data_IF_399944372095
#
_entry.id   IF_399944372095
#
_cell.length_a   1.000
_cell.length_b   1.000
_cell.length_c   1.000
_cell.angle_alpha   90.00
_cell.angle_beta   90.00
_cell.angle_gamma   90.00
#
_symmetry.space_group_name_H-M   'P 1'
#
loop_
_entity.id
_entity.type
_entity.pdbx_description
1 polymer ?
#
# COMPACT_ATOMS: atom_id res chain seq x y z
N UNK A 1 -7.86 -12.94 -3.14
CA UNK A 1 -7.33 -13.95 -3.75
C UNK A 1 -6.16 -14.77 -2.71
N UNK A 2 -5.31 -14.89 -2.87
CA UNK A 2 -4.29 -15.62 -1.94
C UNK A 2 -4.83 -14.96 0.00
N UNK A 3 -5.75 -14.32 0.61
CA UNK A 3 -6.37 -14.56 1.77
C UNK A 3 -7.23 -15.68 1.92
N UNK A 4 -7.77 -15.95 0.87
CA UNK A 4 -8.58 -17.18 1.00
C UNK A 4 -7.98 -18.75 0.67
N UNK A 5 -6.75 -18.29 0.22
CA UNK A 5 -5.39 -19.79 0.29
C UNK A 5 -4.84 -19.77 1.74
N UNK A 6 -4.91 -18.74 2.57
CA UNK A 6 -4.45 -18.95 3.59
C UNK A 6 -5.38 -19.61 4.71
N UNK A 7 -6.38 -18.90 4.79
CA UNK A 7 -7.73 -19.58 5.81
C UNK A 7 -7.28 -21.05 4.93
N UNK A 8 -7.89 -21.80 3.67
CA UNK A 8 -8.05 -22.73 3.24
C UNK A 8 -6.65 -23.85 3.69
N UNK A 9 -5.68 -23.09 3.78
CA UNK A 9 -4.22 -23.66 3.81
C UNK A 9 -4.73 -24.44 5.81
N UNK A 10 -4.82 -23.53 6.14
CA UNK A 10 -5.01 -23.34 7.98
C UNK A 10 -5.80 -24.59 7.92
N UNK A 11 -7.58 -24.73 7.59
CA UNK A 11 -8.45 -25.31 7.62
C UNK A 11 -7.71 -26.71 7.31
N UNK A 12 -6.95 -26.91 6.64
CA UNK A 12 -6.27 -28.50 6.18
C UNK A 12 -5.35 -28.66 7.13
N UNK A 13 -4.46 -28.18 7.68
CA UNK A 13 -3.42 -28.54 8.63
C UNK A 13 -3.96 -28.76 9.87
N UNK A 14 -3.14 -29.81 10.33
CA UNK A 14 -3.47 -30.50 11.51
C UNK A 14 -2.58 -29.74 12.52
N UNK A 15 -3.52 -30.02 13.80
CA UNK A 15 -2.94 -29.23 15.14
C UNK A 15 -1.36 -29.23 14.90
N UNK A 16 -0.66 -27.97 15.38
CA UNK A 16 0.60 -27.58 15.42
C UNK A 16 1.19 -27.58 14.24
N UNK A 17 0.50 -27.75 12.75
CA UNK A 17 1.18 -28.31 11.55
C UNK A 17 1.43 -26.47 11.00
N UNK A 18 2.37 -26.71 10.36
CA UNK A 18 3.00 -24.81 9.83
C UNK A 18 2.92 -25.14 8.23
N UNK A 19 2.48 -23.56 7.83
CA UNK A 19 1.99 -23.68 6.53
C UNK A 19 2.90 -22.24 6.30
N UNK A 20 3.66 -22.57 5.11
CA UNK A 20 4.67 -21.29 4.48
C UNK A 20 3.94 -20.63 3.52
N UNK A 21 3.68 -19.47 3.16
CA UNK A 21 3.34 -19.16 1.75
C UNK A 21 4.57 -18.06 1.49
N UNK A 22 4.69 -17.65 -0.05
CA UNK A 22 5.06 -16.50 -0.38
C UNK A 22 3.64 -15.62 -1.43
N UNK A 23 3.31 -14.42 -0.99
CA UNK A 23 2.42 -13.79 -1.14
C UNK A 23 2.58 -12.19 -1.36
N UNK A 24 1.84 -11.86 -2.15
CA UNK A 24 1.41 -10.03 -2.16
C UNK A 24 2.13 -9.71 -0.33
N UNK A 25 2.96 -8.77 0.00
CA UNK A 25 2.53 -7.86 1.06
C UNK A 25 1.74 -6.90 1.40
N UNK A 26 0.73 -6.45 0.47
CA UNK A 26 -0.35 -5.64 0.58
C UNK A 26 -1.34 -6.24 1.66
N UNK A 27 -1.53 -7.10 1.73
CA UNK A 27 -2.77 -7.61 2.98
C UNK A 27 -2.37 -6.90 4.43
N UNK A 28 -0.79 -6.86 4.84
CA UNK A 28 -0.35 -5.99 5.86
C UNK A 28 -0.91 -4.87 6.05
N UNK A 29 -1.04 -3.95 5.39
CA UNK A 29 -1.45 -2.80 5.64
C UNK A 29 -2.72 -2.04 5.06
N UNK A 30 -3.05 -3.06 4.03
CA UNK A 30 -4.38 -2.84 3.45
C UNK A 30 -5.58 -3.02 3.96
N UNK A 31 -6.93 -1.81 3.61
CA UNK A 31 -8.08 -1.84 3.97
C UNK A 31 -8.65 -3.56 4.25
N UNK A 32 -8.67 -4.18 3.13
CA UNK A 32 -9.20 -5.33 2.73
C UNK A 32 -8.26 -6.50 3.15
N UNK A 33 -7.29 -6.09 3.92
CA UNK A 33 -6.51 -7.09 4.90
C UNK A 33 -6.86 -7.35 6.42
N UNK A 34 -7.50 -6.34 6.49
CA UNK A 34 -8.03 -6.14 8.49
C UNK A 34 -8.59 -7.60 8.76
N UNK A 35 -9.64 -8.54 8.08
CA UNK A 35 -9.84 -9.62 8.35
C UNK A 35 -8.96 -10.86 8.41
N UNK A 36 -8.09 -10.58 7.85
CA UNK A 36 -6.73 -11.43 7.07
C UNK A 36 -5.84 -11.63 8.36
N UNK A 37 -5.60 -10.50 8.86
CA UNK A 37 -4.74 -9.88 9.76
C UNK A 37 -5.12 -10.58 11.08
N UNK A 38 -6.49 -9.88 11.75
CA UNK A 38 -7.27 -10.41 12.67
C UNK A 38 -7.38 -12.24 12.54
N UNK A 39 -7.18 -12.94 11.21
CA UNK A 39 -7.34 -14.49 11.80
C UNK A 39 -6.55 -14.75 11.75
N UNK A 40 -4.89 -14.03 11.36
CA UNK A 40 -3.61 -14.12 11.88
C UNK A 40 -3.46 -14.46 13.16
N UNK A 41 -3.78 -12.84 13.68
CA UNK A 41 -3.65 -12.92 15.43
C UNK A 41 -4.41 -14.30 15.97
N UNK A 42 -5.75 -14.13 15.54
CA UNK A 42 -6.66 -14.96 16.80
C UNK A 42 -6.58 -16.35 16.74
N UNK A 43 -5.91 -17.08 15.14
CA UNK A 43 -6.36 -18.30 14.61
C UNK A 43 -5.35 -19.20 14.48
N UNK A 44 -3.88 -18.71 14.51
CA UNK A 44 -2.91 -18.83 14.17
C UNK A 44 -1.59 -18.68 14.96
N UNK A 45 -0.32 -19.18 15.06
CA UNK A 45 0.95 -18.53 15.71
C UNK A 45 1.94 -18.20 14.52
N UNK A 46 1.80 -17.00 14.03
CA UNK A 46 2.55 -16.48 13.72
C UNK A 46 4.13 -16.23 13.89
N UNK A 47 5.12 -17.30 13.02
CA UNK A 47 6.60 -17.87 13.76
C UNK A 47 7.67 -16.61 12.96
N UNK A 48 6.84 -16.79 11.89
CA UNK A 48 8.45 -15.37 10.78
C UNK A 48 7.71 -15.13 9.58
N UNK A 49 7.79 -13.50 9.44
CA UNK A 49 7.39 -12.90 9.06
C UNK A 49 8.66 -12.17 7.95
N UNK A 50 8.98 -12.50 6.71
CA UNK A 50 10.17 -11.48 5.85
C UNK A 50 9.04 -10.62 4.83
N UNK A 51 9.34 -8.95 4.71
CA UNK A 51 8.70 -8.20 3.84
C UNK A 51 10.09 -8.02 3.20
N UNK A 52 9.76 -8.45 1.85
CA UNK A 52 10.67 -8.08 0.52
C UNK A 52 10.52 -6.33 0.01
N UNK A 53 9.99 -5.53 0.74
CA UNK A 53 9.43 -3.56 0.32
C UNK A 53 10.38 -3.38 -1.14
N UNK A 54 10.08 -3.16 -1.97
CA UNK A 54 10.61 -2.36 -2.50
C UNK A 54 11.97 -3.40 -3.15
N UNK A 55 12.08 -4.67 -3.01
CA UNK A 55 13.04 -5.37 -3.47
C UNK A 55 12.52 -6.52 -4.70
N UNK A 56 12.93 -6.46 -6.02
CA UNK A 56 12.36 -7.19 -6.96
C UNK A 56 13.14 -8.61 -6.43
N UNK A 57 12.04 -9.42 -5.75
CA UNK A 57 12.22 -11.01 -5.62
C UNK A 57 11.90 -12.02 -6.97
N UNK A 58 10.99 -12.00 -7.70
CA UNK A 58 10.37 -12.45 -9.19
C UNK A 58 10.54 -11.80 -10.05
N UNK A 59 11.40 -12.03 -11.27
CA UNK A 59 11.78 -11.35 -12.51
C UNK A 59 10.25 -10.67 -13.50
N UNK A 60 9.07 -11.58 -13.14
CA UNK A 60 7.74 -12.18 -13.54
C UNK A 60 6.89 -11.13 -12.84
N UNK A 61 6.94 -10.69 -11.77
CA UNK A 61 6.01 -10.02 -10.52
C UNK A 61 6.96 -8.72 -10.24
N UNK A 62 5.62 -7.90 -10.40
CA UNK A 62 6.07 -5.92 -9.98
C UNK A 62 4.99 -5.93 -8.93
N UNK A 63 4.87 -7.03 -8.06
CA UNK A 63 4.50 -6.58 -6.75
C UNK A 63 5.13 -7.02 -5.74
N UNK A 64 5.08 -6.17 -4.61
CA UNK A 64 6.27 -6.23 -3.40
C UNK A 64 5.66 -7.59 -3.03
N UNK A 65 6.27 -8.68 -2.28
CA UNK A 65 6.18 -9.53 -1.92
C UNK A 65 6.34 -10.15 -0.08
N UNK A 66 5.96 -10.65 0.21
CA UNK A 66 6.41 -11.37 1.88
C UNK A 66 6.09 -12.75 1.85
N UNK A 67 7.46 -13.51 2.66
CA UNK A 67 6.88 -14.82 3.37
C UNK A 67 6.37 -14.68 4.60
N UNK A 68 5.47 -15.41 4.96
CA UNK A 68 4.55 -15.66 6.00
C UNK A 68 4.67 -17.26 6.50
N UNK A 69 5.46 -17.56 7.83
CA UNK A 69 5.14 -19.27 8.16
C UNK A 69 4.64 -18.77 9.33
N UNK A 70 3.46 -19.75 9.62
CA UNK A 70 2.37 -19.82 10.82
C UNK A 70 2.06 -21.15 11.24
N UNK A 71 1.88 -21.71 12.52
CA UNK A 71 1.41 -22.75 13.05
C UNK A 71 -0.11 -22.75 13.23
N UNK A 72 -0.81 -24.11 13.35
CA UNK A 72 -1.81 -24.03 13.61
C UNK A 72 -1.87 -24.38 15.36
N UNK A 73 -1.09 -23.23 16.51
CA UNK A 73 -2.04 -23.26 17.46
C UNK A 73 -2.16 -22.07 17.70
N UNK A 74 -1.96 -21.68 19.24
CA UNK A 74 -2.13 -20.47 19.67
C UNK A 74 -1.04 -19.03 19.52
N UNK A 75 -1.51 -17.87 19.48
CA UNK A 75 -0.35 -17.08 18.83
C UNK A 75 0.19 -16.37 19.97
N UNK A 76 1.83 -16.87 20.09
CA UNK A 76 2.73 -17.02 21.42
C UNK A 76 2.92 -15.19 21.34
N UNK A 77 2.78 -14.32 20.29
CA UNK A 77 2.91 -12.77 20.23
C UNK A 77 4.40 -12.67 20.05
N UNK A 78 4.91 -13.56 19.22
CA UNK A 78 6.37 -13.55 19.08
C UNK A 78 6.99 -13.94 17.88
N UNK A 79 6.29 -13.16 16.86
CA UNK A 79 6.99 -13.22 15.39
C UNK A 79 8.28 -13.02 15.14
N UNK A 80 8.99 -13.48 14.94
CA UNK A 80 10.51 -13.28 14.07
C UNK A 80 10.26 -12.49 12.56
N UNK A 81 10.38 -10.66 12.83
CA UNK A 81 10.06 -10.45 11.55
C UNK A 81 11.57 -9.58 10.93
N UNK A 82 11.48 -9.59 9.50
CA UNK A 82 12.43 -9.15 9.15
C UNK A 82 12.16 -8.01 7.52
N UNK A 83 12.79 -7.49 7.37
CA UNK A 83 12.85 -6.34 6.00
C UNK A 83 13.61 -6.44 5.17
N UNK A 84 13.35 -7.13 3.97
CA UNK A 84 14.45 -7.04 3.34
C UNK A 84 14.34 -5.22 2.08
N UNK A 85 14.93 -4.53 2.20
CA UNK A 85 14.76 -3.22 1.63
C UNK A 85 15.90 -2.85 0.29
N UNK A 86 15.96 -1.94 -0.64
CA UNK A 86 17.14 -1.72 -1.33
C UNK A 86 18.47 -1.58 -1.16
N UNK A 87 18.61 -0.96 0.09
CA UNK A 87 20.23 -1.04 0.64
C UNK A 87 20.74 -2.80 1.10
N UNK A 88 19.68 -3.20 1.00
CA UNK A 88 20.37 -4.86 1.76
C UNK A 88 19.69 -5.73 0.76
N UNK A 89 19.80 -5.27 -0.51
CA UNK A 89 19.44 -6.24 -1.94
C UNK A 89 19.81 -7.65 -1.95
N UNK A 90 20.85 -7.59 -1.69
CA UNK A 90 22.15 -8.91 -1.31
C UNK A 90 21.46 -9.69 -0.48
N UNK A 91 20.84 -9.30 0.38
CA UNK A 91 20.11 -9.88 1.54
C UNK A 91 19.58 -11.45 1.29
N UNK A 92 19.15 -11.51 0.38
CA UNK A 92 18.13 -12.78 -0.56
C UNK A 92 19.42 -13.82 -0.57
N UNK A 93 20.79 -13.36 -0.90
CA UNK A 93 21.40 -14.95 -1.32
C UNK A 93 22.26 -15.29 0.19
N UNK A 94 21.68 -14.73 0.92
CA UNK A 94 22.14 -15.59 2.97
C UNK A 94 20.62 -15.18 3.61
N UNK A 95 19.64 -15.54 2.99
CA UNK A 95 18.62 -15.01 3.97
C UNK A 95 18.69 -15.24 5.49
N UNK A 96 18.72 -16.42 5.75
CA UNK A 96 18.97 -17.40 6.72
C UNK A 96 20.14 -16.71 7.77
N UNK A 97 21.03 -15.70 7.53
CA UNK A 97 22.11 -15.60 8.32
C UNK A 97 21.42 -13.69 8.36
N UNK A 98 20.73 -13.19 7.05
CA UNK A 98 20.46 -12.17 7.12
C UNK A 98 18.93 -12.18 8.39
N UNK A 99 18.00 -12.75 8.50
CA UNK A 99 17.19 -13.01 9.70
C UNK A 99 17.58 -12.87 10.63
N UNK A 100 18.85 -13.85 10.88
CA UNK A 100 19.44 -13.83 12.21
C UNK A 100 19.97 -12.90 12.75
N UNK A 101 20.81 -12.08 12.17
CA UNK A 101 21.54 -10.91 12.73
C UNK A 101 20.40 -9.75 12.56
N UNK A 102 19.28 -9.35 11.71
CA UNK A 102 18.75 -7.83 11.47
C UNK A 102 17.09 -8.59 12.35
N UNK A 103 16.94 -9.52 12.60
CA UNK A 103 15.34 -9.80 12.59
C UNK A 103 15.09 -8.62 14.13
N UNK A 104 13.73 -8.66 13.98
CA UNK A 104 13.07 -7.81 15.57
C UNK A 104 11.75 -8.67 15.97
N UNK A 105 11.74 -8.52 16.85
CA UNK A 105 10.44 -9.48 17.56
C UNK A 105 9.14 -8.16 17.35
N UNK A 106 8.04 -8.97 17.02
CA UNK A 106 6.94 -8.46 16.86
C UNK A 106 5.60 -8.83 17.40
N UNK A 107 4.72 -8.29 17.71
CA UNK A 107 3.58 -8.58 18.30
C UNK A 107 2.27 -8.47 17.51
N UNK A 108 1.82 -8.95 17.29
CA UNK A 108 0.13 -9.08 16.16
C UNK A 108 -0.66 -9.82 17.39
N UNK A 109 -1.37 -8.29 17.78
CA UNK A 109 -2.71 -9.18 18.24
C UNK A 109 -3.84 -8.49 18.05
N UNK A 110 -3.73 -7.62 17.09
CA UNK A 110 -5.01 -7.57 16.68
C UNK A 110 -5.39 -7.27 14.56
N UNK A 111 -6.40 -6.62 14.30
CA UNK A 111 -6.09 -6.26 12.65
C UNK A 111 -5.73 -5.10 12.35
N UNK A 112 -5.05 -4.18 13.39
CA UNK A 112 -4.02 -3.23 12.97
C UNK A 112 -3.47 -3.67 11.88
N UNK A 113 -2.90 -2.66 11.28
CA UNK A 113 -1.67 -2.98 10.15
C UNK A 113 -0.23 -3.77 10.46
N UNK A 114 0.05 -4.54 10.04
CA UNK A 114 1.65 -5.10 10.43
C UNK A 114 2.76 -4.60 9.58
N UNK A 115 2.89 -3.67 10.45
CA UNK A 115 4.21 -2.59 10.16
C UNK A 115 5.43 -3.79 10.78
N UNK A 116 6.36 -4.27 10.31
CA UNK A 116 7.72 -4.76 10.95
C UNK A 116 8.66 -3.24 10.89
N UNK A 117 9.03 -2.73 11.97
CA UNK A 117 10.24 -1.87 12.94
C UNK A 117 10.71 -2.13 13.88
N UNK A 118 12.31 -1.95 12.70
CA UNK A 118 13.27 -2.28 14.63
C UNK A 118 12.85 -1.72 15.38
N UNK A 119 13.29 -2.16 16.97
CA UNK A 119 13.23 -1.74 18.06
C UNK A 119 13.75 0.40 18.13
N UNK A 120 14.57 0.90 17.40
CA UNK A 120 14.88 2.15 17.23
C UNK A 120 13.19 2.75 16.60
N UNK A 121 13.17 2.26 15.55
CA UNK A 121 11.89 3.09 14.71
C UNK A 121 10.54 2.48 15.64
N UNK A 122 10.12 1.62 16.29
CA UNK A 122 9.56 1.68 17.19
C UNK A 122 9.40 2.67 18.51
N UNK A 123 10.18 2.74 19.04
CA UNK A 123 10.33 3.81 19.99
C UNK A 123 10.33 5.09 19.54
N UNK A 124 10.86 5.93 17.75
CA UNK A 124 10.85 7.00 17.51
C UNK A 124 9.23 7.15 17.27
N UNK A 125 8.48 5.71 16.34
CA UNK A 125 7.37 5.85 16.25
C UNK A 125 6.44 5.97 17.36
N UNK A 126 6.35 5.67 18.91
CA UNK A 126 6.07 5.93 19.85
C UNK A 126 6.14 7.28 20.59
N UNK A 127 7.25 7.91 20.29
CA UNK A 127 7.64 9.20 20.43
C UNK A 127 6.84 10.41 20.03
N UNK A 128 6.28 10.38 18.96
CA UNK A 128 5.68 10.61 17.61
C UNK A 128 4.29 10.67 18.10
N UNK A 129 3.87 9.72 18.35
CA UNK A 129 2.64 9.31 18.46
C UNK A 129 2.29 9.73 19.88
N UNK A 130 3.09 9.87 20.79
CA UNK A 130 2.58 9.99 22.18
C UNK A 130 2.45 12.14 22.39
N UNK A 131 2.90 12.49 21.62
CA UNK A 131 2.95 13.77 21.15
C UNK A 131 1.76 14.60 20.02
N UNK A 132 2.14 13.96 18.83
CA UNK A 132 0.83 14.62 17.69
C UNK A 132 -0.36 13.83 17.94
N UNK A 133 -1.04 14.58 16.98
CA UNK A 133 -2.43 14.10 16.98
C UNK A 133 -2.41 13.64 15.57
N UNK A 134 -3.02 12.28 15.20
CA UNK A 134 -2.75 11.70 14.11
C UNK A 134 -4.15 12.47 13.26
N UNK A 135 -3.37 12.19 11.98
CA UNK A 135 -3.90 13.09 10.74
C UNK A 135 -5.58 13.12 10.66
N UNK A 136 -5.93 11.30 10.80
CA UNK A 136 -7.34 11.10 10.67
C UNK A 136 -8.34 11.97 11.69
N UNK A 137 -7.92 12.19 12.67
CA UNK A 137 -8.27 13.40 13.80
C UNK A 137 -8.59 14.36 13.67
N UNK A 138 -7.85 15.21 12.84
CA UNK A 138 -8.07 16.55 12.67
C UNK A 138 -9.22 17.02 11.39
N UNK A 139 -9.44 17.84 11.97
CA UNK A 139 -10.49 19.21 11.49
C UNK A 139 -10.46 19.00 9.73
N UNK A 140 -10.53 18.07 8.79
CA UNK A 140 -9.80 18.14 8.07
C UNK A 140 -10.59 17.12 7.25
N UNK A 141 -10.80 16.89 6.13
CA UNK A 141 -11.15 16.09 4.79
C UNK A 141 -10.36 15.16 4.00
N UNK A 142 -10.69 14.05 3.96
CA UNK A 142 -9.38 13.55 3.44
C UNK A 142 -9.80 13.06 1.89
N UNK A 143 -9.38 13.72 1.17
CA UNK A 143 -10.43 12.83 -0.53
C UNK A 143 -9.23 12.27 -0.97
N UNK A 144 -10.19 11.38 -2.02
CA UNK A 144 -8.75 10.63 -2.82
C UNK A 144 -9.48 11.72 -4.44
N UNK A 145 -8.00 12.10 -5.06
CA UNK A 145 -8.35 12.49 -6.40
C UNK A 145 -9.45 12.35 -7.72
N UNK A 146 -9.17 13.12 -8.50
CA UNK A 146 -10.52 12.55 -9.55
C UNK A 146 -10.82 11.66 -10.43
N UNK A 147 -11.03 10.30 -10.50
CA UNK A 147 -11.19 9.14 -11.37
C UNK A 147 -12.43 9.63 -12.44
N UNK A 148 -11.90 9.78 -13.36
CA UNK A 148 -11.99 9.48 -14.70
C UNK A 148 -13.00 8.71 -15.52
N UNK A 149 -12.75 7.34 -14.97
CA UNK A 149 -13.05 6.08 -15.65
C UNK A 149 -12.35 6.38 -17.27
N UNK A 150 -11.88 6.92 -17.79
CA UNK A 150 -10.90 6.37 -19.13
C UNK A 150 -10.56 8.01 -19.78
N UNK A 151 -8.84 8.32 -18.79
CA UNK A 151 -7.86 9.33 -18.93
C UNK A 151 -7.96 9.99 -20.78
N UNK A 152 -7.94 9.01 -21.81
CA UNK A 152 -7.78 9.59 -22.88
C UNK A 152 -9.02 9.90 -23.26
N UNK A 153 -10.16 10.15 -22.86
CA UNK A 153 -11.37 10.68 -23.02
C UNK A 153 -11.45 12.46 -22.80
N UNK A 154 -10.76 12.02 -21.07
CA UNK A 154 -11.24 13.15 -20.06
C UNK A 154 -10.14 14.09 -19.94
N UNK A 155 -9.21 13.48 -19.91
CA UNK A 155 -7.63 14.69 -20.21
C UNK A 155 -7.21 15.08 -21.38
N UNK A 156 -7.17 16.06 -21.38
CA UNK A 156 -7.30 16.60 -22.72
C UNK A 156 -5.89 17.54 -22.37
N UNK A 157 -5.16 17.87 -23.79
CA UNK A 157 -4.07 19.27 -23.90
C UNK A 157 -4.78 20.09 -24.02
N UNK A 158 -3.78 21.90 -23.84
CA UNK A 158 -4.35 22.62 -24.41
C UNK A 158 -4.64 23.44 -26.20
N UNK A 159 -4.04 22.30 -26.92
CA UNK A 159 -4.25 22.43 -28.26
C UNK A 159 -5.62 21.65 -28.28
N UNK A 160 -6.35 20.83 -27.63
CA UNK A 160 -7.03 19.91 -27.88
C UNK A 160 -8.47 20.79 -27.62
N UNK A 161 -7.78 21.72 -26.25
CA UNK A 161 -8.88 22.43 -25.66
C UNK A 161 -9.31 23.52 -26.35
N UNK A 162 -8.58 24.50 -27.22
CA UNK A 162 -8.70 25.50 -28.05
C UNK A 162 -9.05 24.82 -29.40
N UNK A 163 -9.16 23.41 -29.38
CA UNK A 163 -9.93 23.10 -30.71
C UNK A 163 -11.46 23.11 -30.20
N UNK A 164 -11.40 22.38 -29.60
CA UNK A 164 -12.66 22.31 -29.25
C UNK A 164 -13.69 23.38 -28.78
N UNK A 165 -13.04 24.87 -28.12
CA UNK A 165 -13.37 26.09 -27.98
C UNK A 165 -13.93 26.95 -29.34
N UNK A 166 -13.17 26.54 -30.45
CA UNK A 166 -12.90 26.99 -31.51
C UNK A 166 -14.32 26.48 -32.37
N UNK A 167 -14.60 25.26 -32.11
CA UNK A 167 -15.71 24.26 -32.91
C UNK A 167 -16.50 24.58 -32.19
N UNK A 168 -17.17 25.63 -31.57
CA UNK A 168 -18.79 26.10 -30.73
C UNK A 168 -19.22 27.07 -31.55
N UNK A 169 -20.56 26.70 -31.87
CA UNK A 169 -21.51 27.56 -32.80
C UNK A 169 -21.63 28.96 -32.08
N UNK A 170 -21.91 28.89 -31.13
CA UNK A 170 -22.46 29.88 -30.46
C UNK A 170 -21.47 30.33 -29.70
N UNK A 171 -21.78 31.98 -29.02
CA UNK A 171 -20.85 32.29 -28.07
C UNK A 171 -21.49 31.97 -26.51
N UNK A 172 -22.59 31.44 -26.35
CA UNK A 172 -23.50 31.11 -24.99
C UNK A 172 -23.01 29.54 -25.36
N UNK A 173 -22.78 28.88 -26.26
CA UNK A 173 -21.91 27.37 -26.27
C UNK A 173 -20.13 27.44 -25.61
N UNK A 174 -20.02 28.27 -26.28
CA UNK A 174 -18.58 28.44 -25.80
C UNK A 174 -18.55 28.33 -24.32
N UNK A 175 -18.85 29.59 -23.95
CA UNK A 175 -18.86 29.93 -22.51
C UNK A 175 -19.55 28.77 -21.77
N UNK A 176 -20.54 28.20 -21.94
CA UNK A 176 -20.75 26.58 -21.11
C UNK A 176 -19.55 25.71 -21.34
N UNK A 177 -18.92 25.64 -22.42
CA UNK A 177 -17.99 24.54 -22.63
C UNK A 177 -16.64 24.68 -21.79
N UNK A 178 -16.31 26.29 -21.92
CA UNK A 178 -15.75 26.66 -21.55
C UNK A 178 -15.18 26.62 -19.48
N UNK A 179 -16.37 26.72 -19.15
CA UNK A 179 -16.58 26.38 -17.72
C UNK A 179 -16.59 25.18 -16.97
N UNK A 180 -17.16 24.03 -18.41
CA UNK A 180 -16.65 22.02 -17.75
C UNK A 180 -15.00 22.04 -18.22
N UNK A 181 -14.12 22.77 -18.67
CA UNK A 181 -12.70 22.55 -18.76
C UNK A 181 -12.04 23.13 -17.82
N UNK A 182 -11.83 22.37 -17.36
CA UNK A 182 -10.66 22.89 -15.92
C UNK A 182 -9.83 22.47 -15.88
N UNK A 183 -8.35 23.24 -15.11
CA UNK A 183 -7.07 22.39 -14.60
C UNK A 183 -7.03 21.29 -14.21
N UNK A 184 -5.84 20.52 -14.85
CA UNK A 184 -5.74 18.94 -14.03
C UNK A 184 -3.90 19.10 -13.43
N UNK A 185 -4.01 18.65 -12.35
CA UNK A 185 -3.00 18.17 -11.87
C UNK A 185 -3.39 16.70 -11.45
N UNK A 186 -2.08 15.94 -12.20
CA UNK A 186 -1.91 14.23 -11.52
C UNK A 186 -0.94 14.40 -10.80
N UNK A 187 -0.80 13.13 -10.18
CA UNK A 187 0.01 12.61 -8.89
C UNK A 187 1.46 13.14 -9.30
N UNK A 188 2.17 12.41 -10.53
CA UNK A 188 3.68 12.87 -11.26
C UNK A 188 3.34 14.81 -11.34
N UNK A 189 2.39 15.59 -11.57
CA UNK A 189 2.66 16.73 -11.76
C UNK A 189 2.98 17.47 -10.15
N UNK A 190 2.51 17.10 -8.90
CA UNK A 190 3.16 17.29 -7.79
C UNK A 190 4.04 16.88 -7.26
N UNK A 191 5.15 18.30 -6.88
CA UNK A 191 6.46 18.21 -6.45
C UNK A 191 6.81 18.19 -4.62
N UNK A 192 7.35 18.20 -4.27
CA UNK A 192 8.11 18.48 -3.00
C UNK A 192 8.21 20.06 -3.03
N UNK A 193 6.71 20.73 -1.95
CA UNK A 193 6.61 22.07 -1.63
C UNK A 193 5.93 22.98 -2.78
N UNK A 194 5.85 22.30 -4.25
CA UNK A 194 4.63 22.77 -5.55
C UNK A 194 4.18 21.99 -6.44
N UNK A 195 4.15 22.29 -7.60
CA UNK A 195 3.90 21.79 -8.37
C UNK A 195 4.15 22.21 -10.44
N UNK A 196 4.29 21.74 -11.10
CA UNK A 196 4.50 21.72 -12.14
C UNK A 196 3.31 21.31 -13.25
N UNK A 197 2.17 22.31 -13.56
CA UNK A 197 1.42 22.23 -14.04
C UNK A 197 2.13 22.01 -15.67
N UNK A 198 1.41 20.13 -16.61
CA UNK A 198 1.27 19.61 -17.74
C UNK A 198 0.67 20.80 -18.52
N UNK A 199 0.09 21.43 -18.67
CA UNK A 199 -0.76 22.18 -19.69
C UNK A 199 -1.90 20.93 -19.99
N UNK A 200 -2.24 20.67 -18.55
CA UNK A 200 -3.42 19.77 -19.30
C UNK A 200 -4.68 20.14 -18.40
N UNK A 201 -6.07 19.27 -19.00
CA UNK A 201 -7.14 20.62 -18.77
C UNK A 201 -8.18 18.82 -18.47
N UNK A 202 -9.13 18.91 -17.85
CA UNK A 202 -10.15 17.55 -17.34
C UNK A 202 -11.43 19.19 -17.96
N UNK A 203 -12.50 17.44 -18.25
CA UNK A 203 -13.30 17.61 -19.14
C UNK A 203 -14.32 17.39 -18.19
N UNK A 204 -14.83 18.55 -16.72
CA UNK A 204 -15.66 18.29 -15.39
C UNK A 204 -17.11 17.63 -16.44
N UNK A 205 -17.80 16.75 -16.60
CA UNK A 205 -19.18 16.50 -16.75
C UNK A 205 -19.64 16.30 -15.05
#
# INVERSE_FOLDING_TARGET
>A
MYCLFYERGWQLLKKNGHLCYITSNKWMRAGYGEKTRDFFANNTNPQLLIDFSGVKIFESATVDTNILLFSKATNEQHTVCAITNKQNKDSVKELSVFVQQHHSVCSFTASDSWVILSEIEQSIKRKIEAVGTPLKDWNINIYRGVLTGYNKAFIISTEKRNEILENCQTEDERKRTEELIRPILRGRDIKRYGYDWAGLWLINT
#
